data_IF_095057662629
#
_entry.id   IF_095057662629
#
_cell.length_a   1.000
_cell.length_b   1.000
_cell.length_c   1.000
_cell.angle_alpha   90.00
_cell.angle_beta   90.00
_cell.angle_gamma   90.00
#
_symmetry.space_group_name_H-M   'P 1'
#
loop_
_entity.id
_entity.type
_entity.pdbx_description
1 polymer ?
#
# COMPACT_ATOMS: atom_id res chain seq x y z
N UNK A 1 24.51 -8.47 -28.82
CA UNK A 1 23.16 -7.69 -29.40
C UNK A 1 23.18 -6.83 -28.10
N UNK A 2 22.71 -5.89 -28.64
CA UNK A 2 22.47 -4.30 -27.85
C UNK A 2 20.91 -4.63 -27.69
N UNK A 3 20.40 -4.26 -26.67
CA UNK A 3 19.06 -4.28 -25.87
C UNK A 3 19.04 -2.63 -25.92
N UNK A 4 18.27 -2.10 -27.19
CA UNK A 4 17.98 -0.63 -27.06
C UNK A 4 16.82 -0.68 -26.16
N UNK A 5 16.96 0.09 -24.97
CA UNK A 5 15.58 0.18 -24.28
C UNK A 5 14.49 0.88 -25.34
N UNK A 6 13.27 0.65 -25.06
CA UNK A 6 12.15 1.12 -25.72
C UNK A 6 12.06 2.37 -25.26
N UNK A 7 12.46 3.37 -25.94
CA UNK A 7 11.68 4.45 -25.48
C UNK A 7 11.25 5.48 -25.97
N UNK A 8 9.96 5.94 -25.39
CA UNK A 8 8.63 6.36 -25.34
C UNK A 8 7.57 5.24 -24.43
N UNK A 9 8.05 4.15 -23.65
CA UNK A 9 6.88 3.72 -22.84
C UNK A 9 7.25 4.31 -21.68
N UNK A 10 6.16 5.33 -20.99
CA UNK A 10 6.63 5.71 -19.77
C UNK A 10 5.94 4.28 -18.66
N UNK A 11 6.93 4.26 -17.63
CA UNK A 11 6.88 3.11 -16.15
C UNK A 11 5.32 3.14 -15.66
N UNK A 12 4.06 2.27 -15.60
CA UNK A 12 3.29 2.63 -14.54
C UNK A 12 4.22 1.76 -13.11
N UNK A 13 4.14 3.41 -12.71
CA UNK A 13 4.28 3.28 -11.04
C UNK A 13 3.23 3.23 -9.62
N UNK A 14 3.57 2.73 -9.61
CA UNK A 14 2.53 2.88 -7.79
C UNK A 14 3.30 2.42 -6.66
N UNK A 15 2.76 3.37 -5.56
CA UNK A 15 3.18 3.94 -4.39
C UNK A 15 2.01 3.76 -3.27
N UNK A 16 3.14 2.64 -2.51
CA UNK A 16 2.18 1.55 -1.44
C UNK A 16 2.85 2.08 -0.24
N UNK A 17 1.75 2.89 0.76
CA UNK A 17 1.82 3.38 1.98
C UNK A 17 0.82 2.19 2.79
N UNK A 18 2.02 1.01 3.50
CA UNK A 18 0.91 0.49 4.01
C UNK A 18 1.13 0.69 5.53
N UNK A 19 -0.12 0.45 6.55
CA UNK A 19 -0.58 0.80 7.87
C UNK A 19 0.00 2.23 8.10
N UNK A 20 -0.01 2.87 9.38
CA UNK A 20 -0.02 4.23 10.13
C UNK A 20 0.94 4.43 9.53
N UNK A 21 2.29 4.43 9.83
CA UNK A 21 3.50 4.90 9.17
C UNK A 21 3.61 4.89 7.61
N UNK A 22 3.35 4.25 7.10
CA UNK A 22 3.60 4.07 5.67
C UNK A 22 2.28 4.97 4.75
N UNK A 23 1.08 5.14 5.35
CA UNK A 23 0.15 5.79 5.20
C UNK A 23 0.57 7.57 5.28
N UNK A 24 1.65 7.86 6.27
CA UNK A 24 1.79 9.18 7.24
C UNK A 24 2.25 9.52 5.60
N UNK A 25 3.62 8.79 5.40
CA UNK A 25 5.00 9.24 4.28
C UNK A 25 4.05 9.31 3.22
N UNK A 26 3.49 8.72 2.93
CA UNK A 26 2.14 8.30 1.50
C UNK A 26 1.66 9.65 1.43
N UNK A 27 1.23 10.54 2.72
CA UNK A 27 0.46 11.32 2.24
C UNK A 27 0.99 12.56 2.65
N UNK A 28 2.19 12.53 2.85
CA UNK A 28 3.01 13.74 2.70
C UNK A 28 3.76 13.64 1.18
N UNK A 29 4.62 12.58 0.67
CA UNK A 29 4.19 12.71 -0.64
C UNK A 29 3.66 13.34 -1.62
N UNK A 30 1.92 13.12 -1.21
CA UNK A 30 0.79 13.82 -1.81
C UNK A 30 1.17 14.94 -2.11
N UNK A 31 1.31 15.56 -0.61
CA UNK A 31 1.15 16.62 -0.42
C UNK A 31 2.34 17.88 -1.00
N UNK A 32 3.16 17.12 -0.95
CA UNK A 32 4.35 18.10 -1.58
C UNK A 32 4.13 18.18 -2.66
N UNK A 33 3.38 17.51 -4.04
CA UNK A 33 2.98 18.28 -5.01
C UNK A 33 4.65 17.41 -5.94
N UNK A 34 4.95 17.03 -6.18
CA UNK A 34 6.55 16.68 -6.88
C UNK A 34 6.64 15.08 -7.44
N UNK A 35 5.66 14.28 -7.50
CA UNK A 35 5.57 13.09 -8.10
C UNK A 35 4.87 12.87 -8.61
N UNK A 36 5.39 13.23 -10.22
CA UNK A 36 4.26 13.23 -11.47
C UNK A 36 4.38 11.97 -11.74
N UNK A 37 3.46 11.13 -12.46
CA UNK A 37 3.09 9.86 -13.16
C UNK A 37 3.04 8.67 -12.10
N UNK A 38 3.09 8.95 -10.64
CA UNK A 38 3.10 7.69 -10.09
C UNK A 38 1.26 7.33 -9.54
N UNK A 39 1.19 6.23 -9.26
CA UNK A 39 -0.38 6.47 -8.76
C UNK A 39 -0.38 6.00 -7.14
N UNK A 40 -0.99 6.44 -6.19
CA UNK A 40 -0.69 6.45 -4.48
C UNK A 40 -1.82 5.85 -4.31
N UNK A 41 -1.40 4.61 -3.40
CA UNK A 41 -2.48 3.80 -2.52
C UNK A 41 -1.89 3.96 -1.29
N UNK A 42 -3.10 3.81 -0.42
CA UNK A 42 -3.21 3.64 1.34
C UNK A 42 -3.87 2.40 1.00
N UNK A 43 -2.74 1.52 2.23
CA UNK A 43 -3.49 0.10 2.29
C UNK A 43 -3.59 0.21 4.32
N UNK A 44 -4.53 -0.16 4.74
CA UNK A 44 -4.81 -0.20 6.32
C UNK A 44 -5.81 -1.27 6.45
N UNK A 45 -5.28 -1.48 8.17
CA UNK A 45 -6.64 -2.51 9.10
C UNK A 45 -7.93 -1.60 9.39
N UNK A 46 -7.28 0.07 9.83
CA UNK A 46 -7.67 0.99 10.58
C UNK A 46 -8.41 1.89 9.35
N UNK A 47 -9.87 1.75 9.35
CA UNK A 47 -10.37 2.70 8.68
C UNK A 47 -10.72 4.10 8.82
N UNK A 48 -10.24 5.00 10.14
CA UNK A 48 -10.21 6.20 10.68
C UNK A 48 -8.92 6.89 10.12
N UNK A 49 -8.35 6.24 9.96
CA UNK A 49 -6.46 6.06 9.42
C UNK A 49 -6.56 6.23 8.06
N UNK A 50 -7.07 5.42 7.12
CA UNK A 50 -7.39 5.42 5.64
C UNK A 50 -8.35 6.59 5.70
N UNK A 51 -9.33 6.64 5.76
CA UNK A 51 -10.15 7.94 5.96
C UNK A 51 -9.71 9.41 5.73
N UNK A 52 -8.43 9.82 6.74
CA UNK A 52 -7.67 10.27 6.69
C UNK A 52 -6.39 10.81 5.86
N UNK A 53 -6.36 9.38 4.79
CA UNK A 53 -5.13 9.81 4.23
C UNK A 53 -5.63 9.76 2.55
N UNK A 54 -4.42 10.94 2.41
CA UNK A 54 -4.22 12.11 1.10
C UNK A 54 -4.33 11.19 -0.26
N UNK A 55 -4.09 10.03 -0.33
CA UNK A 55 -4.33 8.81 -1.28
C UNK A 55 -5.69 8.79 -2.71
N UNK A 56 -4.92 8.63 -3.25
CA UNK A 56 -6.48 8.59 -4.18
C UNK A 56 -6.95 7.10 -4.42
N UNK A 57 -6.26 6.11 -4.48
CA UNK A 57 -6.52 4.64 -3.76
C UNK A 57 -6.79 4.30 -1.98
N UNK A 58 -7.51 3.74 -1.55
CA UNK A 58 -7.57 3.41 -0.44
C UNK A 58 -8.09 1.82 -0.48
N UNK A 59 -7.26 0.95 0.18
CA UNK A 59 -7.67 -0.19 0.02
C UNK A 59 -7.68 -0.54 1.67
N UNK A 60 -8.90 -1.11 2.64
CA UNK A 60 -9.11 -1.40 3.49
C UNK A 60 -8.93 -2.72 3.95
N UNK A 61 -7.61 -3.74 4.42
CA UNK A 61 -7.75 -4.84 4.85
C UNK A 61 -7.63 -5.47 5.71
N UNK A 62 -8.60 -7.32 5.63
CA UNK A 62 -9.05 -7.57 6.96
C UNK A 62 -10.01 -6.92 7.63
N UNK A 63 -11.38 -6.25 6.77
CA UNK A 63 -12.59 -6.32 7.08
C UNK A 63 -13.03 -7.02 8.04
N UNK A 64 -13.17 -8.48 7.99
CA UNK A 64 -13.68 -9.36 8.58
C UNK A 64 -13.32 -9.39 9.95
N UNK A 65 -11.76 -9.23 9.75
CA UNK A 65 -11.00 -9.64 11.17
C UNK A 65 -10.86 -8.88 12.02
N UNK A 66 -10.94 -7.28 11.52
CA UNK A 66 -10.99 -6.38 12.83
C UNK A 66 -11.86 -5.76 12.68
N UNK A 67 -12.40 -5.68 11.88
CA UNK A 67 -13.80 -4.82 11.83
C UNK A 67 -13.45 -3.03 11.94
N UNK A 68 -12.66 -2.74 10.99
CA UNK A 68 -12.11 -1.60 10.29
C UNK A 68 -11.47 -0.76 11.63
N UNK A 69 -10.89 -1.85 12.93
CA UNK A 69 -10.70 -1.45 14.13
C UNK A 69 -9.03 -1.32 14.59
N UNK A 70 -7.84 -1.75 13.21
CA UNK A 70 -7.12 -1.71 13.58
C UNK A 70 -6.32 -3.14 13.62
N UNK A 71 -5.06 -3.25 13.72
CA UNK A 71 -4.93 -4.60 14.21
C UNK A 71 -3.81 -4.71 15.62
N UNK A 72 -4.09 -3.35 16.13
CA UNK A 72 -4.04 -3.58 17.95
C UNK A 72 -2.22 -3.48 17.59
N UNK A 73 -1.42 -3.90 16.82
CA UNK A 73 0.06 -3.52 16.70
C UNK A 73 0.40 -5.24 16.73
N UNK A 74 -0.29 -6.28 16.19
CA UNK A 74 -0.05 -7.67 16.16
C UNK A 74 0.59 -7.36 14.86
N UNK A 75 1.65 -7.84 14.09
CA UNK A 75 2.30 -8.13 13.46
C UNK A 75 1.07 -9.48 12.43
N UNK A 76 0.63 -10.32 13.40
CA UNK A 76 0.36 -11.63 12.82
C UNK A 76 -1.30 -11.00 12.39
N UNK A 77 -1.85 -10.31 12.92
CA UNK A 77 -3.34 -9.99 12.61
C UNK A 77 -2.87 -8.78 11.58
N UNK A 78 -2.28 -8.36 11.22
CA UNK A 78 -1.73 -7.36 9.78
C UNK A 78 -1.22 -8.36 8.29
N UNK A 79 -0.73 -10.03 8.89
CA UNK A 79 -0.46 -10.39 7.71
C UNK A 79 -1.69 -11.06 7.51
N UNK A 80 -2.50 -11.80 8.12
CA UNK A 80 -4.18 -12.31 7.80
C UNK A 80 -4.80 -11.45 7.65
N UNK A 81 -5.07 -9.88 8.11
CA UNK A 81 -5.53 -9.34 7.01
C UNK A 81 -5.08 -8.99 5.70
N UNK A 82 -3.96 -8.82 5.22
CA UNK A 82 -3.44 -9.23 3.75
C UNK A 82 -3.78 -10.35 3.50
N UNK A 83 -3.67 -11.23 3.61
CA UNK A 83 -4.20 -12.34 3.07
C UNK A 83 -5.84 -12.60 2.91
N UNK A 84 -6.35 -12.27 3.55
CA UNK A 84 -7.89 -12.00 3.72
C UNK A 84 -8.38 -11.29 2.65
N UNK A 85 -7.27 -10.23 2.41
CA UNK A 85 -7.59 -9.00 1.20
C UNK A 85 -6.63 -9.37 0.11
N UNK A 86 -6.38 -10.58 -0.48
CA UNK A 86 -5.30 -11.00 -1.30
C UNK A 86 -5.53 -10.54 -2.44
N UNK A 87 -6.89 -11.08 -2.86
CA UNK A 87 -7.44 -11.03 -4.16
C UNK A 87 -8.33 -9.44 -4.76
N UNK A 88 -8.24 -8.52 -3.68
CA UNK A 88 -8.65 -6.85 -3.77
C UNK A 88 -7.39 -6.19 -3.90
N UNK A 89 -6.03 -6.54 -3.04
CA UNK A 89 -4.69 -6.08 -3.25
C UNK A 89 -4.48 -6.32 -4.45
N UNK A 90 -4.15 -7.66 -5.08
CA UNK A 90 -3.89 -7.87 -6.55
C UNK A 90 -4.55 -7.41 -7.96
N UNK A 91 -6.41 -6.98 -7.67
CA UNK A 91 -6.77 -6.28 -8.61
C UNK A 91 -6.08 -4.93 -8.61
N UNK A 92 -5.86 -4.23 -7.55
CA UNK A 92 -5.64 -3.27 -7.13
C UNK A 92 -4.55 -2.49 -7.89
N UNK A 93 -3.49 -3.54 -7.64
CA UNK A 93 -1.83 -3.81 -7.73
C UNK A 93 -1.66 -4.15 -9.26
N UNK A 94 -2.30 -4.63 -10.12
CA UNK A 94 -2.47 -5.34 -11.01
C UNK A 94 -2.11 -4.06 -12.24
N UNK A 95 -0.91 -4.47 -13.49
CA UNK A 95 -1.02 -3.43 -14.41
C UNK A 95 0.46 -2.40 -13.96
N UNK A 96 1.20 -2.32 -12.55
CA UNK A 96 2.39 -1.90 -12.51
C UNK A 96 3.41 -2.54 -13.12
N UNK A 97 4.44 -2.04 -13.59
CA UNK A 97 5.57 -2.12 -13.71
C UNK A 97 6.37 -2.29 -13.14
N UNK A 98 6.43 -1.20 -12.00
CA UNK A 98 6.95 -1.05 -10.86
C UNK A 98 6.17 -0.71 -9.42
N UNK A 99 6.11 -1.09 -8.31
CA UNK A 99 5.32 -1.31 -6.76
C UNK A 99 6.82 -0.32 -6.01
N UNK A 100 6.26 0.65 -5.12
CA UNK A 100 7.00 1.06 -4.27
C UNK A 100 6.45 0.83 -2.77
N UNK A 101 7.07 0.06 -2.06
CA UNK A 101 6.00 -0.47 -0.76
C UNK A 101 7.19 0.33 0.36
N UNK A 102 5.71 1.42 1.24
CA UNK A 102 6.26 2.28 2.14
C UNK A 102 5.90 1.33 3.11
N UNK A 103 6.33 1.06 4.43
CA UNK A 103 5.90 0.79 5.52
C UNK A 103 6.57 1.36 6.64
N UNK A 104 6.03 1.51 7.90
CA UNK A 104 6.83 1.76 9.07
C UNK A 104 6.72 0.57 9.75
N UNK A 105 7.64 -0.32 10.25
CA UNK A 105 8.31 -1.31 10.85
C UNK A 105 7.80 -1.31 12.29
N UNK A 106 7.46 -2.29 12.76
CA UNK A 106 7.71 -2.69 14.45
C UNK A 106 5.96 -2.43 15.12
N UNK A 107 5.17 -1.86 14.17
CA UNK A 107 3.39 -2.18 14.17
C UNK A 107 2.86 -3.32 13.87
N UNK A 108 1.83 -3.44 14.19
CA UNK A 108 0.84 -4.60 13.55
C UNK A 108 0.95 -4.83 12.06
N UNK A 109 -0.14 -3.11 11.44
CA UNK A 109 -0.74 -3.60 10.10
C UNK A 109 0.69 -3.69 8.70
N UNK A 110 1.71 -2.61 9.49
CA UNK A 110 2.65 -2.76 8.44
C UNK A 110 3.85 -3.66 8.20
N UNK A 111 4.36 -3.98 9.30
CA UNK A 111 5.17 -5.18 9.82
C UNK A 111 4.91 -6.29 9.40
N UNK A 112 2.98 -6.78 9.47
CA UNK A 112 2.21 -7.54 9.06
C UNK A 112 2.56 -7.83 7.28
N UNK A 113 1.71 -7.07 6.76
CA UNK A 113 0.85 -7.04 5.17
C UNK A 113 1.87 -6.63 4.55
N UNK A 114 2.90 -5.94 4.78
CA UNK A 114 3.93 -5.46 3.72
C UNK A 114 4.73 -6.79 3.14
N UNK A 115 5.10 -7.62 3.77
CA UNK A 115 5.43 -8.34 3.30
C UNK A 115 4.55 -9.80 2.23
N UNK A 116 3.46 -9.49 2.64
CA UNK A 116 1.74 -10.51 1.82
C UNK A 116 1.85 -9.96 0.60
N UNK A 117 1.93 -8.24 0.45
CA UNK A 117 1.79 -7.47 -0.02
C UNK A 117 2.95 -7.31 -1.53
N UNK A 118 4.35 -7.63 -1.12
CA UNK A 118 5.17 -7.58 -1.97
C UNK A 118 4.84 -9.08 -2.79
N UNK A 119 4.57 -10.03 -1.99
CA UNK A 119 4.89 -11.43 -2.94
C UNK A 119 3.40 -11.75 -3.68
#
# INVERSE_FOLDING_TARGET
>A
MLIKPRAGQAARIKVVGVGGGGGNALSFMVAEGGINGVEFIAVNTDVQALLNNKATIKIQIGENLTNGLGSGGDPEVGRQAAEESRERLKEDLSGADMIFLACGEGGGTGTGASPVIAS
#
